data_IF_060000703747
#
_entry.id   IF_060000703747
#
_cell.length_a   1.000
_cell.length_b   1.000
_cell.length_c   1.000
_cell.angle_alpha   90.00
_cell.angle_beta   90.00
_cell.angle_gamma   90.00
#
_symmetry.space_group_name_H-M   'P 1'
#
loop_
_entity.id
_entity.type
_entity.pdbx_description
1 polymer ?
#
# COMPACT_ATOMS: atom_id res chain seq x y z
N UNK A 1 -5.29 -35.42 22.32
CA UNK A 1 -5.10 -36.16 21.03
C UNK A 1 -5.75 -35.04 19.93
N UNK A 2 -5.95 -34.22 19.88
CA UNK A 2 -6.55 -32.71 18.99
C UNK A 2 -5.64 -32.60 18.09
N UNK A 3 -4.24 -31.86 19.27
CA UNK A 3 -3.25 -30.97 19.21
C UNK A 3 -1.73 -31.78 18.14
N UNK A 4 -1.80 -32.98 18.77
CA UNK A 4 -0.80 -33.97 17.99
C UNK A 4 -1.09 -33.99 16.65
N UNK A 5 -2.59 -34.28 16.19
CA UNK A 5 -2.61 -34.48 14.79
C UNK A 5 -3.55 -33.09 14.05
N UNK A 6 -3.34 -32.26 14.76
CA UNK A 6 -3.23 -30.79 13.85
C UNK A 6 -1.68 -30.65 13.59
N UNK A 7 -0.13 -31.01 14.47
CA UNK A 7 0.75 -30.57 14.21
C UNK A 7 1.32 -31.78 13.25
N UNK A 8 0.77 -33.05 12.90
CA UNK A 8 1.35 -34.05 12.36
C UNK A 8 0.37 -33.97 11.03
N UNK A 9 -0.82 -32.61 10.68
CA UNK A 9 -0.96 -32.57 9.40
C UNK A 9 0.07 -32.59 8.29
N UNK A 10 0.14 -32.67 6.97
CA UNK A 10 1.57 -32.75 6.14
C UNK A 10 0.52 -31.02 5.95
N UNK A 11 1.99 -30.44 5.77
CA UNK A 11 1.45 -28.50 5.55
C UNK A 11 0.70 -28.52 4.12
N UNK A 12 -0.79 -27.78 4.33
CA UNK A 12 -1.56 -27.77 3.47
C UNK A 12 -0.70 -27.10 2.10
N UNK A 13 -1.08 -27.52 0.92
CA UNK A 13 -0.60 -27.37 -0.18
C UNK A 13 -0.50 -25.71 -0.61
N UNK A 14 0.11 -24.52 -0.12
CA UNK A 14 0.08 -23.51 -0.78
C UNK A 14 0.28 -23.06 -2.58
N UNK A 15 -0.83 -22.26 -2.82
CA UNK A 15 -0.99 -21.75 -3.98
C UNK A 15 -0.88 -20.33 -4.31
N UNK A 16 0.10 -20.32 -5.25
CA UNK A 16 0.61 -18.58 -5.49
C UNK A 16 -0.78 -17.92 -6.21
N UNK A 17 -1.58 -16.96 -5.39
CA UNK A 17 -2.41 -16.44 -5.61
C UNK A 17 -1.96 -14.34 -7.05
N UNK A 18 -0.54 -14.29 -6.59
CA UNK A 18 -0.28 -13.18 -7.34
C UNK A 18 0.35 -13.74 -8.39
N UNK A 19 0.72 -13.06 -9.17
CA UNK A 19 2.06 -13.18 -10.32
C UNK A 19 3.43 -12.40 -9.92
N UNK A 20 4.49 -12.76 -10.54
CA UNK A 20 5.48 -11.96 -9.97
C UNK A 20 5.70 -10.78 -10.75
N UNK A 21 5.22 -10.02 -11.41
CA UNK A 21 5.03 -9.09 -11.33
C UNK A 21 4.00 -8.07 -10.84
N UNK A 22 2.77 -8.93 -9.86
CA UNK A 22 2.11 -8.10 -9.14
C UNK A 22 2.59 -7.75 -7.83
N UNK A 23 3.66 -9.09 -7.21
CA UNK A 23 4.45 -9.18 -6.21
C UNK A 23 6.02 -7.74 -6.49
N UNK A 24 6.39 -7.65 -7.41
CA UNK A 24 7.65 -7.24 -7.88
C UNK A 24 7.07 -5.24 -7.36
N UNK A 25 5.55 -5.24 -8.12
CA UNK A 25 5.38 -3.51 -8.35
C UNK A 25 4.80 -4.02 -6.88
N UNK A 26 3.94 -4.40 -5.86
CA UNK A 26 4.12 -4.34 -4.72
C UNK A 26 5.08 -4.08 -3.81
N UNK A 27 6.13 -4.78 -4.26
CA UNK A 27 7.27 -3.95 -3.19
C UNK A 27 8.26 -2.92 -3.64
N UNK A 28 8.22 -2.97 -4.88
CA UNK A 28 8.38 -1.60 -5.79
C UNK A 28 7.79 -0.25 -4.70
N UNK A 29 6.44 -0.12 -4.51
CA UNK A 29 5.57 0.84 -4.32
C UNK A 29 5.83 0.65 -3.07
N UNK A 30 6.11 -0.31 -2.10
CA UNK A 30 6.00 -0.50 -0.63
C UNK A 30 7.62 0.24 -0.21
N UNK A 31 8.32 0.05 -1.40
CA UNK A 31 9.87 0.06 -0.86
C UNK A 31 10.32 1.98 -0.97
N UNK A 32 9.22 2.38 -2.53
CA UNK A 32 9.12 3.76 -2.59
C UNK A 32 8.61 4.51 -1.59
N UNK A 33 7.52 4.23 -1.37
CA UNK A 33 6.49 4.85 -0.17
C UNK A 33 7.21 5.25 0.66
N UNK A 34 7.67 4.10 1.50
CA UNK A 34 9.21 3.96 2.65
C UNK A 34 10.08 4.73 2.52
N UNK A 35 10.87 4.97 1.60
CA UNK A 35 12.00 5.93 1.09
C UNK A 35 11.62 7.46 1.32
N UNK A 36 10.30 7.78 0.21
CA UNK A 36 9.63 8.86 0.19
C UNK A 36 8.91 9.39 1.66
N UNK A 37 8.57 8.57 2.50
CA UNK A 37 7.88 9.31 3.47
C UNK A 37 9.41 9.35 4.47
N UNK A 38 10.22 8.53 4.14
CA UNK A 38 11.60 8.86 5.60
C UNK A 38 12.00 10.20 5.38
N UNK A 39 12.18 10.33 3.89
CA UNK A 39 12.78 11.81 3.30
C UNK A 39 11.62 12.97 3.49
N UNK A 40 10.34 12.64 3.16
CA UNK A 40 9.52 13.69 3.47
C UNK A 40 9.31 14.10 4.77
N UNK A 41 9.68 13.39 5.82
CA UNK A 41 9.39 13.57 6.97
C UNK A 41 10.52 14.72 7.94
N UNK A 42 11.83 14.27 7.07
CA UNK A 42 13.06 14.43 7.47
C UNK A 42 13.20 16.44 6.83
N UNK A 43 12.06 16.47 5.28
CA UNK A 43 11.95 17.87 4.85
C UNK A 43 11.55 18.79 5.68
N UNK A 44 10.43 18.09 6.64
CA UNK A 44 9.26 18.80 7.04
C UNK A 44 9.87 19.49 8.02
N UNK A 45 9.61 20.91 7.98
CA UNK A 45 10.39 22.03 8.99
C UNK A 45 9.46 22.30 10.43
N UNK A 46 10.93 21.47 11.67
CA UNK A 46 10.31 21.06 12.53
C UNK A 46 10.01 21.97 13.60
N UNK A 47 8.83 22.62 13.64
CA UNK A 47 8.08 23.42 14.53
C UNK A 47 7.83 22.83 15.98
N UNK A 48 8.46 21.55 16.14
CA UNK A 48 8.16 20.68 17.08
C UNK A 48 9.57 20.69 18.02
N UNK A 49 9.43 21.17 19.31
CA UNK A 49 10.56 21.07 20.37
C UNK A 49 11.46 20.48 20.12
N UNK A 50 13.02 20.48 20.40
CA UNK A 50 14.00 19.77 19.86
C UNK A 50 14.57 18.54 20.47
N UNK A 51 13.37 17.99 21.01
CA UNK A 51 13.31 16.78 21.90
C UNK A 51 13.46 15.41 20.76
N UNK A 52 14.15 15.03 21.35
CA UNK A 52 14.32 13.01 20.47
C UNK A 52 13.88 12.82 18.60
N UNK A 53 12.83 13.32 18.30
CA UNK A 53 12.19 13.81 16.66
C UNK A 53 13.23 14.16 15.94
N UNK A 54 14.04 15.17 16.34
CA UNK A 54 14.96 16.19 15.72
C UNK A 54 16.27 15.14 15.13
N UNK A 55 16.71 13.89 15.76
CA UNK A 55 17.75 13.10 15.43
C UNK A 55 17.35 12.40 13.95
N UNK A 56 15.86 12.56 13.71
CA UNK A 56 15.67 12.01 12.20
C UNK A 56 16.21 12.98 11.31
N UNK A 57 15.48 13.73 11.29
CA UNK A 57 15.82 15.23 10.21
C UNK A 57 17.51 15.26 10.17
N UNK A 58 18.12 15.30 11.27
CA UNK A 58 19.80 15.38 11.23
C UNK A 58 20.33 14.34 10.54
N UNK A 59 20.02 12.90 10.66
CA UNK A 59 20.68 12.02 10.70
C UNK A 59 20.43 11.82 8.53
N UNK A 60 19.67 12.19 8.36
CA UNK A 60 18.93 12.15 6.74
C UNK A 60 20.06 13.29 6.27
N UNK A 61 19.73 14.43 7.32
CA UNK A 61 20.87 15.31 5.93
C UNK A 61 22.38 15.52 5.90
N UNK A 62 22.75 14.69 7.41
CA UNK A 62 23.90 13.94 7.31
C UNK A 62 24.23 12.90 6.16
N UNK A 63 23.46 12.39 5.70
CA UNK A 63 23.48 10.79 5.31
C UNK A 63 23.68 11.29 3.60
N UNK A 64 22.62 12.29 3.27
CA UNK A 64 22.70 13.17 2.03
C UNK A 64 23.46 14.56 2.20
N UNK A 65 24.19 14.79 2.75
CA UNK A 65 25.14 15.77 2.79
C UNK A 65 24.84 17.36 3.18
N UNK A 66 23.35 17.04 2.38
CA UNK A 66 22.34 18.55 2.79
C UNK A 66 21.02 18.56 2.91
N UNK A 67 20.60 19.34 3.47
CA UNK A 67 18.65 19.41 2.92
C UNK A 67 18.39 19.50 1.65
N UNK A 68 19.57 20.29 0.70
CA UNK A 68 18.72 20.62 -0.59
C UNK A 68 19.04 19.25 -1.02
N UNK A 69 20.07 18.35 -1.18
CA UNK A 69 20.76 17.26 -1.70
C UNK A 69 19.71 15.72 -1.26
N UNK A 70 18.72 15.85 0.36
CA UNK A 70 17.80 15.26 0.59
C UNK A 70 16.63 15.79 0.01
N UNK A 71 16.08 16.51 -0.54
CA UNK A 71 15.04 17.58 -1.23
C UNK A 71 14.84 17.36 -2.63
N UNK A 72 16.32 17.38 -3.29
CA UNK A 72 16.53 16.94 -4.99
C UNK A 72 16.33 15.17 -4.94
N UNK A 73 16.76 14.42 -4.04
CA UNK A 73 16.57 13.10 -3.87
C UNK A 73 14.98 12.93 -3.57
N UNK A 74 14.27 12.91 -2.79
CA UNK A 74 13.19 13.45 -2.84
C UNK A 74 12.06 13.25 -3.93
N UNK A 75 12.69 14.73 -4.82
CA UNK A 75 12.01 15.11 -5.96
C UNK A 75 12.43 13.94 -6.92
N UNK A 76 13.28 13.26 -7.17
CA UNK A 76 13.88 12.43 -8.06
C UNK A 76 13.44 11.20 -7.74
N UNK A 77 13.30 10.38 -6.70
CA UNK A 77 12.68 9.41 -6.43
C UNK A 77 10.93 9.30 -7.12
N UNK A 78 10.25 10.40 -6.30
CA UNK A 78 8.65 10.74 -6.37
C UNK A 78 8.38 10.59 -8.02
N UNK A 79 9.35 11.23 -8.74
CA UNK A 79 9.56 11.72 -10.46
C UNK A 79 9.42 9.93 -10.92
N UNK A 80 10.52 9.51 -10.51
CA UNK A 80 10.83 8.00 -10.81
C UNK A 80 9.88 7.31 -10.79
N UNK A 81 9.04 7.07 -9.71
CA UNK A 81 8.37 6.52 -9.26
C UNK A 81 6.87 6.34 -10.06
N UNK A 82 6.29 7.59 -9.89
CA UNK A 82 5.22 8.14 -10.63
C UNK A 82 5.73 7.86 -12.22
N UNK A 83 6.30 8.37 -13.20
CA UNK A 83 6.89 7.75 -14.49
C UNK A 83 6.59 6.19 -14.67
N UNK A 84 7.52 6.01 -13.60
CA UNK A 84 7.29 3.84 -13.39
C UNK A 84 6.36 3.57 -13.45
N UNK A 85 5.27 4.36 -12.57
CA UNK A 85 3.55 3.31 -12.50
C UNK A 85 2.90 4.23 -14.06
N UNK A 86 2.87 5.54 -14.47
CA UNK A 86 2.73 6.19 -15.59
C UNK A 86 2.52 5.06 -16.82
N UNK A 87 4.27 4.93 -16.81
CA UNK A 87 4.31 3.87 -17.89
C UNK A 87 4.04 2.55 -17.95
N UNK A 88 3.74 1.55 -16.80
CA UNK A 88 3.28 0.33 -16.43
C UNK A 88 1.86 -0.04 -16.92
N UNK A 89 1.10 1.87 -16.52
CA UNK A 89 -0.14 1.88 -16.79
C UNK A 89 -0.40 1.64 -18.46
N UNK A 90 0.17 2.56 -19.36
CA UNK A 90 0.39 2.50 -20.35
C UNK A 90 0.58 1.53 -21.28
N UNK A 91 1.64 1.09 -20.98
CA UNK A 91 2.27 -0.42 -21.54
C UNK A 91 1.59 -1.61 -20.87
N UNK A 92 0.56 -1.35 -20.27
CA UNK A 92 -0.49 -2.57 -19.65
C UNK A 92 -2.04 -1.90 -19.40
N UNK A 93 -2.43 -1.06 -20.48
CA UNK A 93 -3.76 -0.12 -20.34
C UNK A 93 -4.84 -1.73 -19.43
N UNK A 94 -4.82 -2.43 -20.32
CA UNK A 94 -6.07 -3.65 -20.19
C UNK A 94 -5.78 -4.42 -18.71
N UNK A 95 -4.40 -4.29 -17.93
CA UNK A 95 -4.54 -4.91 -16.63
C UNK A 95 -4.60 -3.73 -15.38
N UNK A 96 -4.28 -2.57 -15.88
CA UNK A 96 -4.47 -1.21 -15.03
C UNK A 96 -6.05 -0.77 -15.29
N UNK A 97 -6.49 -0.91 -15.72
CA UNK A 97 -7.80 -0.43 -16.51
C UNK A 97 -8.85 -1.76 -15.41
N UNK A 98 -8.82 -3.21 -15.40
CA UNK A 98 -9.35 -3.96 -14.91
C UNK A 98 -8.63 -3.72 -12.98
N UNK A 99 -8.08 -3.52 -12.86
CA UNK A 99 -7.81 -3.15 -11.41
C UNK A 99 -8.50 -2.06 -11.28
N UNK A 100 -8.50 -0.71 -11.67
CA UNK A 100 -9.23 0.39 -11.23
C UNK A 100 -10.69 -0.01 -11.34
N UNK A 101 -10.97 -0.40 -12.62
CA UNK A 101 -12.72 -0.80 -12.72
C UNK A 101 -12.91 -2.27 -10.82
N UNK A 102 -12.15 -2.90 -11.00
CA UNK A 102 -12.48 -3.58 -9.52
C UNK A 102 -12.63 -3.03 -8.16
N UNK A 103 -11.55 -2.37 -8.07
CA UNK A 103 -11.31 -1.03 -6.76
C UNK A 103 -12.58 -0.16 -6.85
N UNK A 104 -12.64 0.55 -7.99
CA UNK A 104 -14.00 1.69 -8.14
C UNK A 104 -15.42 1.25 -8.06
N UNK A 105 -15.52 -0.47 -8.32
CA UNK A 105 -16.84 -0.60 -8.49
C UNK A 105 -17.84 -1.05 -7.68
N UNK A 106 -16.86 -0.83 -5.89
CA UNK A 106 -17.81 -1.02 -4.51
C UNK A 106 -18.24 0.62 -3.81
N UNK A 107 -19.75 1.07 -3.92
CA UNK A 107 -19.56 2.43 -3.11
C UNK A 107 -18.91 2.31 -1.73
N UNK A 108 -17.85 3.53 -2.16
CA UNK A 108 -17.08 3.77 -0.52
C UNK A 108 -17.97 3.41 0.83
N UNK A 109 -19.36 4.23 0.86
CA UNK A 109 -20.00 3.96 2.05
C UNK A 109 -20.57 2.55 2.26
N UNK A 110 -21.10 1.27 1.15
CA UNK A 110 -20.85 -0.29 1.35
C UNK A 110 -19.43 -0.89 1.82
N UNK A 111 -18.15 0.18 1.34
CA UNK A 111 -17.21 -0.93 1.64
C UNK A 111 -16.24 -0.33 2.94
N UNK A 112 -16.90 0.84 3.27
CA UNK A 112 -16.68 1.50 4.58
C UNK A 112 -17.20 0.92 6.01
N UNK A 113 -19.19 0.51 5.45
CA UNK A 113 -20.06 -0.36 6.51
C UNK A 113 -19.11 -1.71 7.47
N UNK A 114 -18.50 -2.07 6.01
CA UNK A 114 -18.14 -3.83 5.83
C UNK A 114 -17.25 -3.85 6.68
N UNK A 115 -16.06 -2.46 6.76
CA UNK A 115 -14.92 -2.58 7.08
C UNK A 115 -14.98 -2.58 8.68
N UNK A 116 -16.01 -1.65 8.75
CA UNK A 116 -16.52 -1.66 10.39
C UNK A 116 -16.83 -2.51 10.96
N UNK A 117 -17.82 -3.35 10.19
CA UNK A 117 -18.49 -4.39 11.10
C UNK A 117 -17.28 -5.68 10.56
N UNK A 118 -16.48 -5.46 10.05
CA UNK A 118 -15.24 -6.54 9.83
C UNK A 118 -14.38 -6.64 10.95
N UNK A 119 -13.91 -5.41 11.21
CA UNK A 119 -12.88 -4.96 12.65
C UNK A 119 -13.92 -5.51 13.66
N UNK A 120 -15.05 -4.54 13.93
CA UNK A 120 -15.74 -5.30 14.86
C UNK A 120 -15.93 -6.81 15.28
N UNK A 121 -16.37 -7.41 14.49
CA UNK A 121 -16.21 -8.90 14.69
C UNK A 121 -14.92 -9.39 14.91
N UNK A 122 -13.82 -9.13 14.10
CA UNK A 122 -12.12 -9.49 14.59
C UNK A 122 -12.36 -9.34 16.51
N UNK A 123 -12.28 -8.05 16.68
CA UNK A 123 -12.10 -7.64 17.76
C UNK A 123 -12.91 -8.71 18.72
N UNK A 124 -14.22 -8.79 18.37
CA UNK A 124 -14.82 -9.78 19.66
C UNK A 124 -14.29 -11.36 19.34
N UNK A 125 -13.36 -11.51 18.32
CA UNK A 125 -12.78 -12.60 18.11
C UNK A 125 -13.74 -13.22 17.57
N UNK A 126 -15.04 -13.03 16.37
CA UNK A 126 -15.50 -14.09 15.94
C UNK A 126 -15.15 -14.44 14.27
N UNK A 127 -13.62 -14.13 14.45
CA UNK A 127 -12.67 -13.92 12.95
C UNK A 127 -13.59 -13.27 12.08
N UNK A 128 -12.52 -12.91 10.61
CA UNK A 128 -12.74 -12.20 9.66
C UNK A 128 -14.23 -12.53 9.12
N UNK A 129 -14.91 -11.51 8.60
CA UNK A 129 -16.10 -11.34 7.55
C UNK A 129 -15.85 -12.50 6.09
N UNK A 130 -17.17 -13.32 6.00
CA UNK A 130 -17.11 -14.06 4.53
C UNK A 130 -17.08 -12.98 3.62
N UNK A 131 -16.22 -13.56 2.64
CA UNK A 131 -16.74 -12.43 1.27
C UNK A 131 -16.19 -13.51 0.31
N UNK A 132 -17.13 -13.23 -1.12
CA UNK A 132 -16.59 -13.93 -2.24
C UNK A 132 -15.65 -12.98 -3.25
N UNK A 133 -14.69 -13.69 -3.75
CA UNK A 133 -14.12 -12.84 -5.06
C UNK A 133 -12.52 -12.19 -4.38
N UNK A 134 -11.78 -11.91 -5.44
CA UNK A 134 -10.38 -11.62 -5.12
C UNK A 134 -10.01 -10.71 -3.92
N UNK A 135 -10.95 -9.35 -4.05
CA UNK A 135 -10.50 -8.80 -2.63
C UNK A 135 -11.91 -8.58 -1.55
N UNK A 136 -12.20 -8.68 -0.56
CA UNK A 136 -12.57 -7.78 0.76
C UNK A 136 -13.60 -6.83 0.44
N UNK A 137 -14.45 -6.37 0.14
CA UNK A 137 -15.31 -4.89 0.32
C UNK A 137 -13.63 -3.81 1.13
N UNK A 138 -13.17 -4.18 2.07
CA UNK A 138 -12.69 -3.87 3.21
C UNK A 138 -10.82 -3.21 2.17
N UNK A 139 -10.48 -4.31 1.62
CA UNK A 139 -9.46 -4.28 0.75
C UNK A 139 -9.68 -3.20 -0.28
N UNK A 140 -11.25 -3.35 -1.27
CA UNK A 140 -11.19 -2.52 -2.30
C UNK A 140 -11.29 -0.89 -1.58
N UNK A 141 -11.52 -0.42 -0.46
CA UNK A 141 -12.08 0.68 -0.08
C UNK A 141 -10.56 0.83 0.33
N UNK A 142 -9.51 0.12 0.86
CA UNK A 142 -7.90 0.98 0.87
C UNK A 142 -7.32 0.68 -0.32
N UNK A 143 -7.45 -0.23 -1.44
CA UNK A 143 -6.94 0.06 -2.59
C UNK A 143 -7.80 1.74 -3.37
N UNK A 144 -8.76 1.96 -3.18
CA UNK A 144 -9.32 3.42 -3.64
C UNK A 144 -8.82 4.27 -2.64
N UNK A 145 -8.73 4.38 -1.62
CA UNK A 145 -7.84 5.36 -0.60
C UNK A 145 -6.49 5.61 -1.15
N UNK A 146 -5.86 4.66 -1.55
CA UNK A 146 -4.43 4.49 -1.45
C UNK A 146 -4.11 5.05 -2.78
N UNK A 147 -4.97 4.66 -3.89
CA UNK A 147 -5.44 4.95 -5.20
C UNK A 147 -5.13 6.82 -5.72
N UNK A 148 -6.26 7.15 -5.08
CA UNK A 148 -6.61 8.42 -5.04
C UNK A 148 -5.36 9.33 -4.11
N UNK A 149 -5.08 8.89 -3.17
CA UNK A 149 -3.81 9.56 -2.23
C UNK A 149 -3.02 9.46 -2.72
N UNK A 150 -2.23 8.63 -3.18
CA UNK A 150 -1.23 8.39 -4.39
C UNK A 150 -0.99 9.18 -5.14
N UNK A 151 -2.21 9.13 -6.11
CA UNK A 151 -2.34 10.10 -7.24
C UNK A 151 -2.44 11.81 -6.92
N UNK A 152 -3.32 12.25 -6.20
CA UNK A 152 -2.94 13.45 -5.54
C UNK A 152 -1.31 13.97 -4.73
N UNK A 153 -0.65 12.94 -4.07
CA UNK A 153 0.47 13.27 -4.17
C UNK A 153 1.34 13.25 -4.82
N UNK A 154 1.46 12.25 -5.89
CA UNK A 154 2.17 12.32 -7.43
C UNK A 154 1.75 13.80 -8.09
N UNK A 155 0.92 14.14 -8.05
CA UNK A 155 0.74 15.32 -9.15
C UNK A 155 1.19 16.83 -8.22
N UNK A 156 0.40 16.61 -7.13
CA UNK A 156 0.77 17.66 -5.96
C UNK A 156 2.24 18.03 -6.17
N UNK A 157 3.34 16.76 -5.71
CA UNK A 157 4.44 16.81 -5.43
C UNK A 157 5.42 17.26 -7.14
N UNK A 158 4.28 16.73 -8.20
CA UNK A 158 4.86 17.07 -9.38
C UNK A 158 5.00 18.73 -9.64
N UNK A 159 3.61 18.84 -9.25
CA UNK A 159 3.88 20.53 -9.53
C UNK A 159 4.71 21.32 -8.12
N UNK A 160 5.07 20.76 -6.79
CA UNK A 160 6.45 21.78 -6.36
C UNK A 160 7.83 21.27 -6.92
N UNK A 161 7.43 20.13 -7.83
CA UNK A 161 8.99 20.50 -7.79
C UNK A 161 8.97 20.89 -9.50
N UNK A 162 8.42 21.42 -10.18
CA UNK A 162 8.85 21.80 -11.70
C UNK A 162 9.90 23.09 -11.05
N UNK A 163 9.13 24.41 -10.41
CA UNK A 163 10.24 25.57 -9.90
C UNK A 163 11.58 25.29 -10.02
N UNK A 164 11.49 23.81 -9.25
CA UNK A 164 13.21 23.49 -8.51
C UNK A 164 13.57 22.83 -9.89
N UNK A 165 13.15 22.50 -10.85
CA UNK A 165 13.71 22.10 -12.20
C UNK A 165 13.95 23.05 -13.31
N UNK A 166 13.76 24.28 -13.20
CA UNK A 166 13.73 25.55 -13.72
C UNK A 166 11.76 25.45 -14.73
N UNK A 167 11.30 24.37 -14.81
CA UNK A 167 10.17 24.45 -16.13
C UNK A 167 9.14 25.16 -15.74
N UNK A 168 9.18 26.11 -14.41
CA UNK A 168 7.76 27.11 -14.35
C UNK A 168 8.17 28.36 -13.29
N UNK A 169 8.09 28.92 -13.33
CA UNK A 169 8.45 30.05 -12.41
C UNK A 169 8.21 29.55 -10.73
N UNK A 170 6.72 29.25 -10.62
CA UNK A 170 6.70 29.24 -9.20
C UNK A 170 5.37 27.93 -9.14
N UNK A 171 4.98 27.37 -7.96
CA UNK A 171 4.37 25.94 -7.87
C UNK A 171 2.87 26.72 -7.09
N UNK A 172 1.84 26.48 -7.32
CA UNK A 172 0.46 26.79 -7.48
C UNK A 172 0.43 26.73 -5.68
N UNK A 173 -0.01 27.80 -4.80
CA UNK A 173 -0.16 27.70 -3.36
C UNK A 173 -0.43 26.82 -2.46
N UNK A 174 -1.84 25.90 -3.48
CA UNK A 174 -2.26 24.42 -2.48
C UNK A 174 -1.54 23.42 -3.04
N UNK A 175 -0.52 23.49 -3.99
CA UNK A 175 0.17 22.14 -3.98
C UNK A 175 1.06 21.68 -2.80
N UNK A 176 1.36 22.32 -1.70
CA UNK A 176 2.16 21.95 -0.76
C UNK A 176 1.10 20.79 0.25
N UNK A 177 -0.27 22.29 0.47
CA UNK A 177 -0.83 21.15 1.79
C UNK A 177 -1.53 19.96 0.85
N UNK A 178 -2.46 20.21 -0.35
CA UNK A 178 -2.72 18.93 -0.89
C UNK A 178 -1.74 17.85 -1.03
N UNK A 179 -0.34 17.97 -1.30
CA UNK A 179 0.88 16.85 -1.01
C UNK A 179 0.91 16.15 0.87
N UNK A 180 1.04 17.18 1.73
CA UNK A 180 1.17 16.81 2.95
C UNK A 180 -0.20 16.14 3.18
N UNK A 181 -1.15 16.60 2.74
CA UNK A 181 -2.54 15.82 3.44
C UNK A 181 -2.94 14.40 2.54
N UNK A 182 -2.46 14.62 1.25
CA UNK A 182 -2.22 13.27 0.62
C UNK A 182 -1.63 12.05 0.80
N UNK A 183 -0.27 12.63 1.72
CA UNK A 183 0.86 11.93 2.31
C UNK A 183 0.44 11.37 3.63
N UNK A 184 -0.20 12.04 4.31
CA UNK A 184 -0.85 11.57 5.69
C UNK A 184 -1.97 10.74 5.75
N UNK A 185 -3.11 10.62 4.61
CA UNK A 185 -3.74 10.30 4.37
C UNK A 185 -3.29 8.82 3.84
N UNK A 186 -2.88 8.67 2.95
CA UNK A 186 -1.48 7.37 2.08
C UNK A 186 -0.96 6.91 3.59
N UNK A 187 -0.34 7.61 4.24
CA UNK A 187 0.18 6.79 5.70
C UNK A 187 -0.53 5.90 6.54
N UNK A 188 -1.64 6.74 6.78
CA UNK A 188 -3.14 5.99 7.86
C UNK A 188 -3.55 4.86 7.04
N UNK A 189 -3.62 4.89 5.74
CA UNK A 189 -3.80 4.08 4.85
C UNK A 189 -2.79 3.31 5.11
N UNK A 190 -2.01 2.55 5.00
CA UNK A 190 -0.46 1.77 4.86
C UNK A 190 -0.70 1.16 6.30
N UNK A 191 -0.59 2.33 7.30
CA UNK A 191 -0.96 1.85 8.52
C UNK A 191 -1.72 0.73 9.29
N UNK A 192 -2.84 0.99 8.52
CA UNK A 192 -3.98 0.27 8.84
C UNK A 192 -4.28 -1.07 8.05
N UNK A 193 -3.09 -0.88 6.52
CA UNK A 193 -3.24 -2.11 5.91
C UNK A 193 -2.50 -2.93 6.50
N UNK A 194 -1.36 -2.19 7.05
CA UNK A 194 -0.05 -3.42 7.63
C UNK A 194 -0.52 -3.93 8.83
N UNK A 195 -1.18 -3.26 10.07
CA UNK A 195 -1.78 -3.76 10.78
C UNK A 195 -2.57 -4.93 11.14
N UNK A 196 -3.43 -5.21 10.18
CA UNK A 196 -4.28 -6.16 9.84
C UNK A 196 -3.61 -7.40 9.59
N UNK A 197 -2.40 -7.44 8.81
CA UNK A 197 -1.46 -8.62 8.65
C UNK A 197 -1.07 -9.17 10.14
N UNK A 198 -0.42 -8.22 10.44
CA UNK A 198 0.28 -8.78 12.21
C UNK A 198 -0.86 -9.65 12.54
N UNK A 199 -2.23 -9.20 12.96
CA UNK A 199 -2.87 -9.54 13.68
C UNK A 199 -3.79 -10.92 12.84
N UNK A 200 -3.58 -11.32 11.59
CA UNK A 200 -3.53 -12.21 11.23
C UNK A 200 -2.58 -13.68 11.16
N UNK A 201 -1.55 -13.04 11.53
CA UNK A 201 -0.25 -13.86 11.61
C UNK A 201 -0.06 -14.33 13.00
N UNK A 202 -0.65 -13.47 13.93
CA UNK A 202 -1.19 -14.27 15.48
C UNK A 202 -1.40 -15.17 15.53
N UNK A 203 -2.98 -15.43 14.36
CA UNK A 203 -3.43 -16.51 14.53
C UNK A 203 -3.48 -18.12 13.11
N UNK A 204 -1.87 -17.91 13.04
CA UNK A 204 -1.20 -19.05 12.64
C UNK A 204 -1.44 -18.85 10.86
N UNK A 205 -1.85 -17.83 10.29
CA UNK A 205 -0.86 -17.70 8.71
C UNK A 205 0.41 -17.52 8.13
N UNK A 206 1.26 -18.69 7.62
CA UNK A 206 2.55 -18.11 7.92
C UNK A 206 2.81 -16.57 7.12
N UNK A 207 3.33 -15.52 7.78
CA UNK A 207 3.93 -14.48 7.57
C UNK A 207 4.60 -14.41 5.99
N UNK A 208 5.34 -15.45 5.85
CA UNK A 208 6.36 -15.45 4.54
C UNK A 208 5.49 -15.94 3.52
N UNK A 209 4.36 -16.50 3.59
CA UNK A 209 3.30 -17.26 2.51
C UNK A 209 2.91 -16.18 2.26
N UNK A 210 2.22 -14.63 3.04
CA UNK A 210 2.08 -13.52 2.47
C UNK A 210 2.85 -12.66 1.73
N UNK A 211 3.95 -12.71 2.51
CA UNK A 211 4.85 -11.86 1.45
C UNK A 211 5.70 -12.52 0.09
N UNK A 212 5.24 -13.89 -0.05
CA UNK A 212 5.57 -14.21 -1.46
C UNK A 212 4.24 -14.20 -2.14
N UNK A 213 3.33 -13.77 -1.51
CA UNK A 213 1.61 -13.56 -2.44
C UNK A 213 1.08 -15.30 -2.09
N UNK A 214 1.54 -16.24 -1.83
CA UNK A 214 1.05 -17.30 -1.42
C UNK A 214 -0.18 -17.42 -0.53
N UNK A 215 -1.27 -18.40 -0.92
CA UNK A 215 -2.56 -18.76 -0.08
C UNK A 215 -2.61 -20.27 0.14
N UNK A 216 -3.18 -20.81 1.70
CA UNK A 216 -3.53 -22.05 1.79
C UNK A 216 -4.51 -22.82 0.66
N UNK A 217 -4.49 -23.69 0.00
CA UNK A 217 -5.55 -24.39 -1.17
C UNK A 217 -6.67 -23.97 -0.41
N UNK A 218 -7.41 -24.99 0.91
CA UNK A 218 -8.29 -24.60 1.53
C UNK A 218 -8.95 -23.37 1.34
N UNK A 219 -8.09 -22.29 2.08
CA UNK A 219 -8.80 -21.11 1.96
C UNK A 219 -9.09 -20.52 -0.10
N UNK A 220 -8.32 -20.27 -0.62
CA UNK A 220 -8.09 -20.12 -2.19
C UNK A 220 -9.62 -21.26 -2.26
N UNK A 221 -10.21 -22.31 -2.14
CA UNK A 221 -11.25 -23.00 -2.69
C UNK A 221 -12.11 -22.12 -1.76
N UNK A 222 -12.44 -22.17 -0.33
CA UNK A 222 -13.46 -21.27 -0.02
C UNK A 222 -13.87 -19.95 -0.34
N UNK A 223 -12.85 -19.29 -0.68
CA UNK A 223 -13.19 -17.96 -1.00
C UNK A 223 -13.07 -17.56 -2.58
N UNK A 224 -12.78 -18.68 -4.03
CA UNK A 224 -12.55 -18.34 -4.68
C UNK A 224 -13.24 -19.36 -5.18
N UNK A 225 -13.62 -20.72 -5.27
CA UNK A 225 -13.77 -21.94 -5.78
C UNK A 225 -11.99 -22.24 -7.11
N UNK A 226 -12.13 -23.22 -6.92
CA UNK A 226 -10.44 -23.48 -7.36
C UNK A 226 -10.22 -22.99 -9.12
N UNK A 227 -11.69 -22.89 -10.02
CA UNK A 227 -11.57 -22.55 -10.93
C UNK A 227 -11.43 -21.43 -11.56
N UNK A 228 -12.09 -20.61 -10.32
CA UNK A 228 -12.00 -18.55 -10.63
C UNK A 228 -10.51 -18.71 -10.49
N UNK A 229 -10.01 -19.37 -8.90
CA UNK A 229 -8.76 -18.80 -8.61
C UNK A 229 -7.42 -18.68 -9.49
N UNK A 230 -8.08 -20.08 -10.23
CA UNK A 230 -6.82 -19.99 -11.50
C UNK A 230 -7.13 -19.18 -13.01
N UNK A 231 -8.40 -18.43 -13.08
CA UNK A 231 -8.61 -17.06 -13.90
C UNK A 231 -7.77 -16.01 -13.13
N UNK A 232 -8.39 -15.95 -11.66
CA UNK A 232 -7.57 -14.91 -11.37
C UNK A 232 -6.01 -14.54 -11.38
N UNK A 233 -5.73 -15.80 -10.94
CA UNK A 233 -4.06 -15.83 -11.43
C UNK A 233 -3.35 -15.34 -12.53
N UNK A 234 -4.12 -15.30 -13.43
CA UNK A 234 -3.22 -15.15 -14.85
C UNK A 234 -3.89 -14.02 -15.09
N UNK A 235 -4.55 -13.32 -14.56
CA UNK A 235 -4.80 -12.14 -14.69
C UNK A 235 -4.53 -10.84 -13.83
#
# INVERSE_FOLDING_TARGET
MVALREMLRPPEPVMRRHGILALAIHWLNAGCVMFLLATGLALTPSGIPEYELAAWPRFLHRLFASGEALLLTHILAGLTWSMTMLLLAALRPRPAMRFLVTVFTVPPKAALKWAVRDNLRFLRGRGPSEHRGRYTPGQRMYAQAVTIGLTCAAMSGALLALPRLGLMPAAPLWALPVHDLSVAFALGCVAFHASKKILLENRGVPFLDFLLGGMPRSRAVRRHGLRDFDRERKA
#
